data_IF_301618262330
#
_entry.id   IF_301618262330
#
_cell.length_a   1.000
_cell.length_b   1.000
_cell.length_c   1.000
_cell.angle_alpha   90.00
_cell.angle_beta   90.00
_cell.angle_gamma   90.00
#
_symmetry.space_group_name_H-M   'P 1'
#
loop_
_entity.id
_entity.type
_entity.pdbx_description
1 polymer ?
#
# COMPACT_ATOMS: atom_id res chain seq x y z
N UNK A 1 -9.71 7.84 5.03
CA UNK A 1 -8.53 7.36 4.06
C UNK A 1 -9.04 8.28 2.98
N UNK A 2 -8.49 8.75 2.46
CA UNK A 2 -8.93 9.53 0.82
C UNK A 2 -7.74 8.32 0.08
N UNK A 3 -8.55 7.59 -0.58
CA UNK A 3 -8.26 6.39 -1.59
C UNK A 3 -8.89 6.61 -3.14
N UNK A 4 -9.26 7.79 -3.34
CA UNK A 4 -9.91 7.87 -4.19
C UNK A 4 -8.90 8.97 -5.05
N UNK A 5 -8.81 8.50 -6.66
CA UNK A 5 -7.68 9.20 -7.57
C UNK A 5 -8.07 10.51 -7.40
N UNK A 6 -7.18 11.53 -7.37
CA UNK A 6 -7.72 12.91 -7.58
C UNK A 6 -7.96 13.50 -8.76
N UNK A 7 -7.78 12.58 -10.37
CA UNK A 7 -7.57 13.24 -11.03
C UNK A 7 -8.82 11.82 -12.15
N UNK A 8 -10.05 12.26 -11.86
CA UNK A 8 -11.48 12.23 -12.63
C UNK A 8 -11.92 13.04 -13.27
N UNK A 9 -11.26 13.65 -14.22
CA UNK A 9 -11.22 14.84 -15.03
C UNK A 9 -12.97 15.24 -15.05
N UNK A 10 -13.51 16.53 -15.17
CA UNK A 10 -14.48 17.59 -15.12
C UNK A 10 -15.71 17.11 -15.80
N UNK A 11 -15.52 16.31 -16.74
CA UNK A 11 -16.65 15.02 -17.41
C UNK A 11 -17.63 14.87 -16.24
N UNK A 12 -18.94 14.81 -17.00
CA UNK A 12 -19.99 14.36 -16.11
C UNK A 12 -19.83 12.82 -16.18
N UNK A 13 -19.20 11.99 -16.67
CA UNK A 13 -18.32 10.68 -16.61
C UNK A 13 -17.78 10.10 -15.10
N UNK A 14 -16.78 11.31 -14.76
CA UNK A 14 -16.04 11.08 -13.61
C UNK A 14 -16.69 11.18 -12.78
N UNK A 15 -17.46 11.58 -12.30
CA UNK A 15 -17.86 12.10 -10.89
C UNK A 15 -19.03 10.82 -10.96
N UNK A 16 -19.94 10.13 -11.85
CA UNK A 16 -20.38 8.48 -11.51
C UNK A 16 -19.83 7.70 -11.33
N UNK A 17 -18.42 7.73 -11.65
CA UNK A 17 -17.18 6.45 -11.43
C UNK A 17 -16.67 6.72 -9.67
N UNK A 18 -16.63 8.19 -9.47
CA UNK A 18 -16.28 8.45 -8.46
C UNK A 18 -17.08 7.81 -7.51
N UNK A 19 -18.66 8.41 -7.45
CA UNK A 19 -19.27 8.08 -6.57
C UNK A 19 -19.51 5.92 -6.57
N UNK A 20 -19.54 5.65 -7.50
CA UNK A 20 -19.25 4.32 -7.45
C UNK A 20 -18.26 4.04 -6.96
N UNK A 21 -16.97 4.15 -6.92
CA UNK A 21 -16.04 4.07 -6.19
C UNK A 21 -16.11 4.23 -5.07
N UNK A 22 -16.87 5.16 -4.42
CA UNK A 22 -17.11 5.16 -2.56
C UNK A 22 -17.91 4.19 -2.20
N UNK A 23 -18.88 3.74 -2.98
CA UNK A 23 -20.36 2.84 -2.70
C UNK A 23 -18.98 1.36 -2.46
N UNK A 24 -18.55 1.09 -3.50
CA UNK A 24 -17.79 -0.16 -3.14
C UNK A 24 -16.46 -0.23 -2.03
N UNK A 25 -16.61 1.27 -1.59
CA UNK A 25 -15.13 0.78 -0.47
C UNK A 25 -15.26 0.24 0.58
N UNK A 26 -16.84 -0.55 0.50
CA UNK A 26 -17.01 -1.53 1.81
C UNK A 26 -16.49 -3.03 1.35
N UNK A 27 -15.87 -3.55 -0.28
CA UNK A 27 -14.75 -4.23 -0.75
C UNK A 27 -16.14 -5.34 -0.88
N UNK A 28 -17.47 -5.42 -0.80
CA UNK A 28 -18.65 -6.37 -1.62
C UNK A 28 -18.50 -6.19 -2.87
N UNK A 29 -19.36 -7.43 -3.14
CA UNK A 29 -20.10 -7.03 -4.61
C UNK A 29 -21.28 -6.71 -4.33
N UNK A 30 -22.11 -5.52 -5.37
CA UNK A 30 -22.72 -4.74 -5.56
C UNK A 30 -23.58 -5.17 -6.99
N UNK A 31 -25.06 -5.37 -7.00
CA UNK A 31 -25.53 -5.10 -8.34
C UNK A 31 -25.44 -4.00 -8.87
N UNK A 32 -26.30 -3.61 -10.17
CA UNK A 32 -26.15 -2.36 -10.45
C UNK A 32 -27.34 -1.70 -9.63
N UNK A 33 -28.55 -1.88 -9.35
CA UNK A 33 -28.94 -1.84 -8.53
C UNK A 33 -28.87 -1.14 -7.33
N UNK A 34 -28.52 -2.42 -6.36
CA UNK A 34 -27.81 -1.61 -5.04
C UNK A 34 -26.83 -0.25 -5.31
N UNK A 35 -26.19 -0.28 -6.03
CA UNK A 35 -25.10 1.32 -6.51
C UNK A 35 -25.83 1.66 -6.40
N UNK A 36 -27.00 2.18 -7.53
CA UNK A 36 -28.02 2.83 -7.87
C UNK A 36 -29.09 3.10 -6.68
N UNK A 37 -29.36 2.15 -5.88
CA UNK A 37 -30.54 2.63 -4.70
C UNK A 37 -29.23 3.08 -3.55
N UNK A 38 -28.44 2.44 -2.96
CA UNK A 38 -27.25 3.25 -2.29
C UNK A 38 -26.65 4.79 -2.36
N UNK A 39 -26.22 4.85 -3.76
CA UNK A 39 -25.98 5.87 -4.31
C UNK A 39 -27.28 7.23 -4.59
N UNK A 40 -28.14 6.80 -4.83
CA UNK A 40 -29.31 8.09 -4.65
C UNK A 40 -29.61 7.95 -2.87
N UNK A 41 -29.92 7.24 -2.17
CA UNK A 41 -30.14 7.46 -0.65
C UNK A 41 -28.54 8.42 -0.40
N UNK A 42 -27.48 8.45 -0.30
CA UNK A 42 -26.71 8.72 -0.09
C UNK A 42 -26.09 10.10 -0.35
N UNK A 43 -27.19 10.32 -1.87
CA UNK A 43 -26.91 11.87 -2.69
C UNK A 43 -25.73 11.88 -3.20
N UNK A 44 -24.48 10.69 -3.43
CA UNK A 44 -23.57 10.47 -4.61
C UNK A 44 -24.15 10.73 -5.72
N UNK A 45 -25.14 9.96 -6.28
CA UNK A 45 -25.73 10.06 -7.34
C UNK A 45 -27.35 10.91 -7.84
N UNK A 46 -27.26 11.79 -8.92
CA UNK A 46 -28.33 11.77 -9.33
C UNK A 46 -29.77 11.33 -9.45
N UNK A 47 -31.09 11.03 -8.72
CA UNK A 47 -32.49 10.97 -8.49
C UNK A 47 -32.77 10.47 -10.06
N UNK A 48 -32.15 11.52 -11.19
CA UNK A 48 -32.49 11.19 -12.40
C UNK A 48 -32.09 9.93 -12.86
N UNK A 49 -30.63 9.32 -12.47
CA UNK A 49 -30.32 8.36 -12.85
C UNK A 49 -30.30 6.86 -12.85
N UNK A 50 -30.72 6.19 -14.55
CA UNK A 50 -31.23 5.19 -14.34
C UNK A 50 -30.40 4.11 -14.47
N UNK A 51 -30.90 2.90 -14.13
CA UNK A 51 -29.77 1.65 -13.84
C UNK A 51 -28.99 1.54 -15.42
N UNK A 52 -29.45 1.27 -16.44
CA UNK A 52 -28.65 1.33 -17.83
C UNK A 52 -27.89 2.29 -18.03
N UNK A 53 -28.66 3.30 -17.80
CA UNK A 53 -27.12 4.43 -17.90
C UNK A 53 -25.48 3.94 -16.84
N UNK A 54 -25.80 3.96 -15.49
CA UNK A 54 -25.23 3.11 -14.81
C UNK A 54 -24.44 2.37 -15.39
N UNK A 55 -24.81 1.40 -15.59
CA UNK A 55 -24.23 0.36 -16.00
C UNK A 55 -23.00 0.13 -17.07
N UNK A 56 -23.99 0.77 -18.17
CA UNK A 56 -23.47 1.81 -19.53
C UNK A 56 -21.40 2.12 -18.88
N UNK A 57 -21.70 3.44 -17.73
CA UNK A 57 -20.49 3.71 -17.31
C UNK A 57 -19.79 3.13 -16.96
N UNK A 58 -20.09 2.33 -15.60
CA UNK A 58 -19.20 1.35 -15.02
C UNK A 58 -18.32 0.46 -16.25
N UNK A 59 -19.45 0.05 -17.02
CA UNK A 59 -18.39 -1.20 -17.78
C UNK A 59 -17.91 -0.44 -19.36
N UNK A 60 -18.34 0.91 -19.29
CA UNK A 60 -17.50 1.33 -20.25
C UNK A 60 -16.17 1.87 -19.59
N UNK A 61 -15.94 2.41 -18.25
CA UNK A 61 -15.12 2.71 -17.28
C UNK A 61 -14.04 1.61 -17.42
N UNK A 62 -14.26 0.03 -17.08
CA UNK A 62 -13.56 -0.65 -17.41
C UNK A 62 -12.66 -1.10 -18.68
N UNK A 63 -13.79 -1.35 -19.71
CA UNK A 63 -13.05 -1.31 -20.90
C UNK A 63 -12.01 -0.12 -21.28
N UNK A 64 -12.55 0.73 -21.11
CA UNK A 64 -11.35 1.91 -21.04
C UNK A 64 -9.57 1.63 -20.79
N UNK A 65 -9.66 1.31 -19.25
CA UNK A 65 -8.85 1.20 -18.73
C UNK A 65 -8.24 -0.08 -19.33
N UNK A 66 -8.68 -1.60 -19.33
CA UNK A 66 -7.98 -2.51 -19.95
C UNK A 66 -7.75 -2.45 -21.62
N UNK A 67 -8.41 -1.57 -21.81
CA UNK A 67 -7.43 -1.02 -23.40
C UNK A 67 -6.39 0.02 -23.37
N UNK A 68 -6.36 0.50 -22.68
CA UNK A 68 -5.28 1.00 -21.96
C UNK A 68 -3.85 0.62 -20.98
N UNK A 69 -3.92 -0.90 -21.00
CA UNK A 69 -3.18 -1.59 -20.31
C UNK A 69 -2.98 -1.41 -19.11
N UNK A 70 -4.28 -0.67 -18.13
CA UNK A 70 -4.35 -0.03 -16.94
C UNK A 70 -5.26 -1.70 -16.26
N UNK A 71 -5.00 -1.54 -14.72
CA UNK A 71 -5.73 -2.28 -14.22
C UNK A 71 -7.05 -1.12 -13.77
N UNK A 72 -8.29 -1.98 -14.05
CA UNK A 72 -9.79 -1.06 -13.72
C UNK A 72 -9.57 -1.65 -12.09
N UNK A 73 -10.22 -0.32 -11.47
CA UNK A 73 -10.09 -0.24 -10.28
C UNK A 73 -11.57 -0.87 -9.62
N UNK A 74 -12.31 -0.64 -10.75
CA UNK A 74 -13.87 -1.83 -10.33
C UNK A 74 -13.57 -3.31 -11.61
N UNK A 75 -14.17 -4.02 -11.43
CA UNK A 75 -14.19 -5.58 -11.79
C UNK A 75 -15.78 -5.88 -12.10
N UNK A 76 -16.65 -6.66 -12.96
CA UNK A 76 -17.33 -6.86 -13.05
C UNK A 76 -16.97 -8.89 -12.49
N UNK A 77 -17.99 -9.30 -11.85
CA UNK A 77 -17.92 -10.58 -12.29
C UNK A 77 -18.47 -11.16 -13.12
N UNK A 78 -17.74 -12.49 -13.88
CA UNK A 78 -18.29 -12.71 -14.96
C UNK A 78 -19.57 -13.74 -14.80
N UNK A 79 -20.27 -14.61 -13.52
CA UNK A 79 -21.17 -15.12 -13.54
C UNK A 79 -22.31 -14.23 -13.22
N UNK A 80 -22.59 -13.19 -12.45
CA UNK A 80 -23.55 -12.26 -11.84
C UNK A 80 -23.89 -11.18 -12.20
N UNK A 81 -22.87 -10.84 -13.16
CA UNK A 81 -22.32 -9.33 -13.68
C UNK A 81 -22.47 -8.13 -12.42
N UNK A 82 -22.07 -8.60 -11.55
CA UNK A 82 -22.27 -7.92 -10.44
C UNK A 82 -20.66 -6.65 -10.42
N UNK A 83 -20.56 -5.83 -9.30
CA UNK A 83 -19.81 -5.23 -9.42
C UNK A 83 -18.77 -5.02 -8.06
N UNK A 84 -17.73 -4.95 -7.95
CA UNK A 84 -16.20 -4.66 -6.83
C UNK A 84 -15.68 -4.06 -7.42
N UNK A 85 -14.74 -3.59 -5.85
CA UNK A 85 -13.66 -3.44 -6.33
C UNK A 85 -12.32 -4.40 -6.61
N UNK A 86 -11.59 -4.04 -7.53
CA UNK A 86 -10.31 -4.89 -8.00
C UNK A 86 -9.28 -5.36 -6.66
N UNK A 87 -9.83 -5.79 -5.88
CA UNK A 87 -9.23 -6.54 -4.81
C UNK A 87 -9.63 -7.04 -4.05
N UNK A 88 -8.87 -8.43 -3.62
CA UNK A 88 -9.16 -9.71 -3.21
C UNK A 88 -10.17 -9.25 -1.85
N UNK A 89 -11.25 -9.97 -1.24
CA UNK A 89 -11.69 -9.71 -0.60
C UNK A 89 -11.36 -9.60 1.03
N UNK A 90 -11.11 -8.44 1.91
CA UNK A 90 -11.04 -8.75 2.85
C UNK A 90 -12.32 -9.44 4.15
N UNK A 91 -11.89 -10.38 4.86
CA UNK A 91 -12.71 -11.47 5.46
C UNK A 91 -12.92 -10.82 7.01
N UNK A 92 -11.85 -9.82 7.49
CA UNK A 92 -11.35 -9.46 8.56
C UNK A 92 -12.03 -8.08 8.87
N UNK A 93 -12.55 -7.98 10.19
CA UNK A 93 -12.90 -6.17 10.51
C UNK A 93 -11.75 -5.49 10.16
N UNK A 94 -12.30 -4.30 10.02
CA UNK A 94 -10.92 -3.11 9.98
C UNK A 94 -10.43 -2.81 11.28
N UNK A 95 -9.05 -3.37 11.28
CA UNK A 95 -8.57 -3.32 12.59
C UNK A 95 -7.64 -1.44 12.65
N UNK A 96 -7.71 -0.95 13.60
CA UNK A 96 -7.60 0.65 13.96
C UNK A 96 -5.62 -0.03 14.54
N UNK A 97 -5.06 -0.14 13.49
CA UNK A 97 -3.44 0.19 14.16
C UNK A 97 -3.11 1.02 15.29
N UNK A 98 -3.00 0.67 16.10
CA UNK A 98 -2.13 1.98 17.26
C UNK A 98 -0.99 2.17 16.63
N UNK A 99 -1.32 3.55 16.71
CA UNK A 99 -0.02 4.31 16.23
C UNK A 99 1.21 4.29 16.41
N UNK A 100 2.09 3.77 15.48
CA UNK A 100 3.58 3.24 15.10
C UNK A 100 3.79 4.62 15.63
N UNK A 101 5.29 4.03 16.24
CA UNK A 101 6.23 5.46 17.09
C UNK A 101 6.40 6.31 15.54
N UNK A 102 6.20 8.04 16.43
CA UNK A 102 6.23 9.08 15.88
C UNK A 102 7.62 8.42 14.71
N UNK A 103 8.08 8.95 13.37
CA UNK A 103 9.22 8.90 12.45
C UNK A 103 9.88 10.00 12.91
N UNK A 104 11.20 10.00 13.36
CA UNK A 104 12.67 10.25 13.37
C UNK A 104 12.99 12.13 12.30
N UNK A 105 12.16 11.36 11.14
CA UNK A 105 12.21 12.02 9.63
C UNK A 105 10.99 13.53 9.55
N UNK A 106 11.36 14.55 8.62
CA UNK A 106 10.46 15.10 8.47
C UNK A 106 9.89 14.73 7.20
N UNK A 107 8.96 14.25 6.87
CA UNK A 107 8.60 13.46 5.77
C UNK A 107 7.91 14.58 4.60
N UNK A 108 7.25 15.32 5.15
CA UNK A 108 6.54 16.73 4.88
C UNK A 108 7.30 17.78 4.15
N UNK A 109 8.34 18.37 4.75
CA UNK A 109 9.29 18.98 4.07
C UNK A 109 10.28 18.21 3.05
N UNK A 110 10.10 16.75 3.06
CA UNK A 110 10.80 15.68 1.54
C UNK A 110 9.86 15.93 0.49
N UNK A 111 8.83 15.84 1.02
CA UNK A 111 7.46 15.49 0.00
C UNK A 111 7.17 17.14 -0.67
N UNK A 112 7.91 17.98 0.35
CA UNK A 112 6.94 19.20 -0.29
C UNK A 112 8.52 19.60 -1.47
N UNK A 113 9.78 19.23 -0.87
CA UNK A 113 10.92 19.71 -2.09
C UNK A 113 10.72 18.97 -3.30
N UNK A 114 10.59 17.50 -3.26
CA UNK A 114 10.48 16.83 -4.12
C UNK A 114 9.41 17.54 -5.07
N UNK A 115 7.99 17.98 -4.67
CA UNK A 115 6.27 18.76 -5.25
C UNK A 115 7.52 19.88 -5.78
N UNK A 116 7.67 20.65 -5.37
CA UNK A 116 8.70 22.06 -5.95
C UNK A 116 9.31 21.77 -6.92
N UNK A 117 10.62 21.28 -6.99
CA UNK A 117 11.63 20.71 -7.89
C UNK A 117 11.22 20.51 -9.15
N UNK A 118 10.15 19.34 -9.32
CA UNK A 118 9.63 18.39 -10.34
C UNK A 118 8.61 19.50 -11.26
N UNK A 119 8.60 20.62 -10.93
CA UNK A 119 8.00 21.43 -11.84
C UNK A 119 9.01 22.61 -12.04
N UNK A 120 10.43 22.96 -11.67
CA UNK A 120 11.29 24.26 -12.00
C UNK A 120 11.95 23.95 -13.00
N UNK A 121 12.79 24.96 -13.31
CA UNK A 121 13.61 25.79 -14.46
C UNK A 121 15.35 24.53 -13.95
N UNK A 122 15.59 24.26 -13.06
CA UNK A 122 16.81 23.33 -11.92
C UNK A 122 16.76 21.53 -12.01
N UNK A 123 16.95 21.21 -13.15
CA UNK A 123 16.65 19.70 -13.21
C UNK A 123 17.91 18.78 -11.72
N UNK A 124 19.06 19.81 -11.95
CA UNK A 124 20.20 18.90 -10.76
C UNK A 124 19.30 19.16 -9.12
N UNK A 125 18.30 20.52 -9.21
CA UNK A 125 17.63 20.46 -7.79
C UNK A 125 16.70 19.42 -7.77
N UNK A 126 15.84 18.56 -8.85
CA UNK A 126 15.14 17.99 -9.25
C UNK A 126 15.74 16.51 -8.58
N UNK A 127 16.95 15.95 -9.03
CA UNK A 127 17.56 14.85 -9.06
C UNK A 127 17.93 14.91 -7.90
N UNK A 128 18.56 16.09 -6.86
CA UNK A 128 18.87 16.11 -5.36
C UNK A 128 17.18 15.80 -5.02
N UNK A 129 16.57 16.18 -4.95
CA UNK A 129 14.88 15.97 -4.18
C UNK A 129 14.48 14.45 -4.50
N UNK A 130 14.52 14.07 -5.63
CA UNK A 130 14.64 12.69 -5.80
C UNK A 130 15.49 11.86 -4.98
N UNK A 131 17.08 12.01 -4.74
CA UNK A 131 17.60 11.15 -3.96
C UNK A 131 17.50 11.04 -2.54
N UNK A 132 17.09 12.16 -2.14
CA UNK A 132 16.73 12.20 -1.08
C UNK A 132 15.11 11.82 -0.37
N UNK A 133 14.24 11.96 -1.10
CA UNK A 133 13.21 11.05 -1.27
C UNK A 133 13.18 9.60 -1.24
N UNK A 134 14.09 8.77 -1.99
CA UNK A 134 14.38 7.37 -2.45
C UNK A 134 15.38 6.78 -1.01
N UNK A 135 16.06 8.04 -0.65
CA UNK A 135 16.94 7.41 0.91
C UNK A 135 15.49 7.29 1.82
N UNK A 136 14.99 8.42 2.18
CA UNK A 136 13.83 8.45 3.15
C UNK A 136 13.01 7.07 3.11
N UNK A 137 13.02 6.90 2.02
CA UNK A 137 12.71 5.19 2.07
C UNK A 137 13.66 3.85 2.34
N UNK A 138 14.63 3.93 2.97
CA UNK A 138 15.70 3.55 3.44
C UNK A 138 16.81 2.88 2.32
N UNK A 139 16.58 3.35 0.97
CA UNK A 139 17.41 2.91 -0.08
C UNK A 139 19.14 3.21 0.41
N UNK A 140 20.07 2.61 -0.30
CA UNK A 140 21.30 3.45 -0.30
C UNK A 140 21.34 4.09 -1.64
N UNK A 141 21.80 5.42 -1.35
CA UNK A 141 21.26 6.44 -3.02
C UNK A 141 22.86 7.02 -3.01
N UNK A 142 22.90 7.27 -4.23
CA UNK A 142 23.99 7.57 -4.92
C UNK A 142 22.97 8.52 -6.28
N UNK A 143 23.52 10.00 -6.27
CA UNK A 143 23.54 10.92 -7.09
C UNK A 143 24.52 10.69 -7.97
N UNK A 144 24.54 10.93 -9.19
CA UNK A 144 25.11 10.46 -10.60
C UNK A 144 25.27 11.99 -11.60
N UNK A 145 24.00 12.06 -11.59
CA UNK A 145 23.78 13.45 -12.91
C UNK A 145 25.18 13.17 -14.32
N UNK A 146 24.51 14.10 -15.15
CA UNK A 146 25.63 14.26 -16.33
C UNK A 146 25.33 13.54 -17.50
N UNK A 147 25.77 14.48 -18.35
CA UNK A 147 26.07 13.90 -19.85
C UNK A 147 26.14 12.02 -20.02
N UNK A 148 25.06 11.66 -20.69
CA UNK A 148 25.22 10.15 -20.72
C UNK A 148 25.36 9.04 -19.43
N UNK A 149 24.77 9.66 -18.31
CA UNK A 149 24.60 8.79 -16.95
C UNK A 149 23.60 8.90 -16.66
N UNK A 150 22.91 7.56 -15.34
CA UNK A 150 21.70 8.37 -14.81
C UNK A 150 21.82 9.36 -13.89
N UNK A 151 20.49 9.71 -13.45
CA UNK A 151 20.61 10.99 -12.59
C UNK A 151 20.86 10.18 -11.13
N UNK A 152 20.56 9.11 -10.95
CA UNK A 152 21.00 8.69 -9.85
C UNK A 152 20.53 6.83 -9.93
N UNK A 153 21.84 5.92 -9.16
CA UNK A 153 21.70 4.86 -8.77
C UNK A 153 20.95 4.02 -7.08
N UNK A 154 20.36 3.52 -6.97
CA UNK A 154 20.45 3.49 -5.20
C UNK A 154 20.00 1.53 -5.70
N UNK A 155 20.36 1.34 -4.19
CA UNK A 155 20.84 -0.06 -4.12
C UNK A 155 19.39 -0.18 -2.43
N UNK A 156 18.98 -1.43 -2.07
CA UNK A 156 18.13 -2.57 -1.56
C UNK A 156 18.93 -3.27 -0.71
N UNK A 157 19.69 -2.59 0.55
CA UNK A 157 20.40 -3.65 1.46
C UNK A 157 19.67 -4.55 2.02
N UNK A 158 18.91 -5.31 1.60
CA UNK A 158 17.98 -7.11 1.86
C UNK A 158 18.82 -7.90 1.94
N UNK A 159 19.93 -8.29 2.41
CA UNK A 159 20.95 -9.55 2.14
C UNK A 159 20.34 -9.84 0.47
N UNK A 160 20.07 -11.34 0.46
CA UNK A 160 20.02 -12.18 -0.16
C UNK A 160 18.50 -11.73 -1.35
N UNK A 161 18.04 -10.73 -0.57
CA UNK A 161 16.96 -10.47 -1.43
C UNK A 161 17.25 -8.83 -2.08
N UNK A 162 18.49 -8.16 -2.22
CA UNK A 162 19.20 -6.98 -2.56
C UNK A 162 18.88 -7.03 -3.75
N UNK A 163 18.91 -5.79 -4.36
CA UNK A 163 18.38 -5.01 -5.70
C UNK A 163 19.15 -3.67 -5.71
N UNK A 164 19.05 -3.15 -7.01
CA UNK A 164 19.44 -2.23 -7.57
C UNK A 164 18.88 -1.47 -8.74
N UNK A 165 18.45 -0.48 -8.94
CA UNK A 165 18.23 0.69 -9.97
C UNK A 165 18.64 1.94 -10.00
N UNK A 166 18.81 1.88 -11.37
CA UNK A 166 18.94 3.02 -11.96
C UNK A 166 17.60 3.97 -12.41
N UNK A 167 17.68 4.96 -11.78
CA UNK A 167 17.11 6.64 -12.02
C UNK A 167 16.89 7.54 -13.05
N UNK A 168 15.68 7.59 -13.83
CA UNK A 168 16.01 9.06 -14.92
C UNK A 168 15.14 9.77 -14.24
N UNK A 169 14.94 11.55 -14.15
CA UNK A 169 14.45 12.22 -13.61
C UNK A 169 13.82 13.29 -14.87
N UNK A 170 12.85 13.16 -14.96
CA UNK A 170 11.93 14.44 -16.22
C UNK A 170 11.46 15.11 -15.62
N UNK A 171 11.77 16.52 -15.70
CA UNK A 171 11.24 17.60 -14.87
C UNK A 171 9.64 18.48 -16.26
N UNK A 172 9.21 18.74 -15.74
CA UNK A 172 8.03 19.20 -16.73
C UNK A 172 7.51 20.97 -16.37
N UNK A 173 7.66 21.73 -16.38
CA UNK A 173 7.25 23.09 -16.25
C UNK A 173 5.66 22.76 -16.52
N UNK A 174 4.90 22.52 -17.11
CA UNK A 174 3.47 21.74 -17.01
C UNK A 174 2.84 21.29 -16.53
N UNK A 175 3.49 20.60 -15.41
CA UNK A 175 3.49 19.46 -14.60
C UNK A 175 3.34 17.97 -15.14
N UNK A 176 3.00 17.82 -16.17
CA UNK A 176 3.23 16.30 -17.27
C UNK A 176 4.35 16.16 -18.63
N UNK A 177 4.87 15.37 -18.24
CA UNK A 177 5.78 14.86 -18.90
C UNK A 177 5.21 14.03 -19.74
N UNK A 178 5.34 14.71 -21.35
CA UNK A 178 4.36 14.57 -22.50
C UNK A 178 5.41 14.07 -24.01
N UNK A 179 6.71 13.73 -23.26
CA UNK A 179 7.22 13.01 -24.58
C UNK A 179 8.50 12.01 -23.98
N UNK A 180 7.94 10.67 -24.51
CA UNK A 180 9.11 9.46 -24.05
C UNK A 180 10.10 9.03 -24.07
N UNK A 181 10.96 10.09 -24.38
CA UNK A 181 12.21 9.86 -24.55
C UNK A 181 13.28 9.30 -23.57
N UNK A 182 12.94 9.56 -22.43
CA UNK A 182 13.79 9.03 -21.18
C UNK A 182 13.81 7.39 -21.27
N UNK A 183 12.69 6.83 -21.99
CA UNK A 183 12.52 5.07 -21.41
C UNK A 183 12.83 4.47 -22.13
N UNK A 184 13.84 4.49 -23.31
CA UNK A 184 14.68 3.55 -24.50
C UNK A 184 16.35 4.00 -23.10
N UNK A 185 16.43 5.61 -22.89
CA UNK A 185 17.81 5.79 -22.31
C UNK A 185 17.56 5.28 -20.52
N UNK A 186 16.53 5.06 -19.75
CA UNK A 186 16.87 4.71 -18.39
C UNK A 186 17.10 2.86 -18.60
N UNK A 187 16.72 2.31 -19.87
CA UNK A 187 16.56 0.82 -19.72
C UNK A 187 17.98 0.74 -19.84
N UNK A 188 18.77 1.63 -21.51
CA UNK A 188 20.69 1.71 -21.28
C UNK A 188 20.97 1.22 -20.57
N UNK A 189 20.55 2.86 -19.21
CA UNK A 189 21.34 2.96 -17.62
C UNK A 189 21.38 1.72 -17.48
N UNK A 190 20.43 1.30 -17.11
CA UNK A 190 20.17 -0.48 -16.38
C UNK A 190 21.12 -1.07 -16.74
N UNK A 191 21.77 -1.52 -18.29
CA UNK A 191 22.54 -2.30 -18.54
C UNK A 191 23.68 -2.22 -18.60
N UNK A 192 24.27 -0.52 -18.63
CA UNK A 192 25.64 -0.41 -18.63
C UNK A 192 26.03 -0.24 -16.77
N UNK A 193 24.91 -0.25 -16.12
CA UNK A 193 25.35 0.34 -14.53
C UNK A 193 24.93 -0.85 -13.64
N UNK A 194 24.51 -2.47 -14.73
CA UNK A 194 24.42 -3.39 -14.22
C UNK A 194 23.15 -3.40 -12.73
N UNK A 195 22.00 -2.75 -13.13
CA UNK A 195 21.04 -2.52 -12.36
C UNK A 195 19.95 -3.63 -12.69
N UNK A 196 19.32 -4.06 -11.48
CA UNK A 196 17.94 -4.87 -11.59
C UNK A 196 17.34 -4.64 -12.19
N UNK A 197 16.46 -3.30 -11.92
CA UNK A 197 15.63 -2.32 -12.63
C UNK A 197 16.43 -1.01 -13.24
N UNK A 198 15.21 -0.29 -13.31
CA UNK A 198 15.47 1.12 -14.05
C UNK A 198 13.97 1.99 -13.41
N UNK A 199 13.70 3.22 -13.77
CA UNK A 199 12.61 3.77 -12.96
C UNK A 199 12.82 5.18 -13.72
N UNK A 200 11.92 6.25 -14.24
CA UNK A 200 11.65 6.92 -14.57
C UNK A 200 10.90 8.02 -13.17
N UNK A 201 10.80 8.98 -13.24
CA UNK A 201 10.41 9.68 -12.11
C UNK A 201 10.34 11.30 -12.44
N UNK A 202 9.05 12.03 -12.84
CA UNK A 202 8.77 13.01 -12.90
C UNK A 202 7.34 13.80 -12.37
N UNK A 203 7.33 14.57 -12.27
CA UNK A 203 5.81 15.34 -11.80
C UNK A 203 4.35 14.74 -12.26
N UNK A 204 3.93 14.17 -12.86
CA UNK A 204 3.02 13.13 -13.19
C UNK A 204 3.72 12.78 -14.82
N UNK A 205 2.64 11.44 -15.74
CA UNK A 205 3.20 11.34 -16.98
C UNK A 205 1.67 11.75 -17.71
N UNK A 206 1.78 11.70 -19.26
CA UNK A 206 0.78 11.77 -19.83
C UNK A 206 0.17 10.30 -19.72
N UNK A 207 -0.88 9.95 -19.57
CA UNK A 207 -2.43 8.99 -19.27
C UNK A 207 -2.40 8.36 -20.68
N UNK A 208 -2.45 9.21 -21.44
CA UNK A 208 -2.75 8.53 -23.02
C UNK A 208 -1.68 8.21 -23.82
N UNK A 209 -1.65 7.33 -24.80
CA UNK A 209 -0.54 7.04 -25.79
C UNK A 209 0.10 5.92 -25.85
N UNK A 210 1.31 6.04 -26.50
CA UNK A 210 2.18 4.72 -26.41
C UNK A 210 3.20 4.25 -25.19
N UNK A 211 3.43 5.76 -24.55
CA UNK A 211 4.14 5.35 -23.03
C UNK A 211 4.04 4.25 -22.29
N UNK A 212 2.82 3.57 -22.16
CA UNK A 212 2.52 2.12 -21.36
C UNK A 212 2.95 1.29 -22.43
N UNK A 213 3.49 1.15 -23.70
CA UNK A 213 3.60 0.34 -24.39
C UNK A 213 5.11 -0.18 -24.49
N UNK A 214 5.96 1.20 -24.07
CA UNK A 214 7.44 1.75 -24.26
C UNK A 214 7.80 1.35 -22.86
N UNK A 215 7.19 1.40 -21.65
CA UNK A 215 7.64 1.16 -20.66
C UNK A 215 7.69 -0.64 -20.57
N UNK A 216 6.81 -0.96 -21.04
CA UNK A 216 7.01 -2.95 -21.29
C UNK A 216 7.71 -3.20 -21.80
N UNK A 217 7.90 -2.76 -22.80
CA UNK A 217 8.77 -3.28 -24.42
C UNK A 217 10.51 -2.65 -23.53
N UNK A 218 10.56 -1.96 -23.41
CA UNK A 218 11.49 -1.82 -22.05
C UNK A 218 12.11 -1.88 -20.61
N UNK A 219 11.04 -2.57 -20.16
CA UNK A 219 11.32 -3.17 -18.87
C UNK A 219 11.37 -1.68 -17.84
N UNK A 220 11.06 -0.79 -17.98
CA UNK A 220 11.08 0.64 -17.40
C UNK A 220 9.83 0.53 -16.30
N UNK A 221 10.14 0.83 -15.12
CA UNK A 221 8.84 1.61 -14.64
C UNK A 221 8.76 2.69 -14.08
N UNK A 222 7.40 3.64 -14.21
CA UNK A 222 7.17 4.68 -13.99
C UNK A 222 6.50 5.35 -13.04
N UNK A 223 7.00 6.30 -12.11
CA UNK A 223 6.92 7.07 -10.84
C UNK A 223 6.66 8.24 -10.93
N UNK A 224 5.26 8.84 -10.86
CA UNK A 224 5.33 9.95 -10.25
C UNK A 224 5.40 10.42 -9.29
N UNK A 225 5.93 12.04 -9.04
CA UNK A 225 6.04 12.35 -7.68
C UNK A 225 5.21 12.14 -6.39
N UNK A 226 3.87 11.92 -6.50
CA UNK A 226 2.83 11.95 -5.92
C UNK A 226 2.87 9.97 -5.82
N UNK A 227 3.38 9.44 -6.19
CA UNK A 227 3.55 7.63 -6.04
C UNK A 227 4.71 7.47 -5.04
N UNK A 228 6.23 8.79 -5.32
CA UNK A 228 6.86 8.70 -3.94
C UNK A 228 6.41 9.24 -3.08
N UNK A 229 5.99 10.63 -3.17
CA UNK A 229 4.92 11.07 -2.05
C UNK A 229 4.01 9.95 -1.10
N UNK A 230 3.34 9.18 -1.85
CA UNK A 230 2.52 8.16 -0.86
C UNK A 230 3.49 7.15 -0.39
N UNK A 231 4.81 6.55 -1.12
CA UNK A 231 5.36 5.38 -0.37
C UNK A 231 6.04 6.13 1.05
N UNK A 232 6.36 7.50 0.85
CA UNK A 232 6.80 7.68 2.15
C UNK A 232 5.90 7.66 2.86
N UNK A 233 4.60 8.88 3.21
CA UNK A 233 3.50 8.59 3.76
C UNK A 233 2.97 7.50 4.33
N UNK A 234 3.11 6.21 3.68
CA UNK A 234 2.87 4.75 3.67
C UNK A 234 3.83 4.30 4.67
N UNK A 235 5.07 4.62 4.89
CA UNK A 235 6.46 4.02 5.46
C UNK A 235 6.51 2.92 4.74
N UNK A 236 6.92 3.10 3.37
CA UNK A 236 6.67 1.60 2.42
C UNK A 236 8.23 1.38 2.66
N UNK A 237 9.21 0.69 2.90
CA UNK A 237 10.38 0.14 2.76
C UNK A 237 10.65 -0.43 1.30
N UNK A 238 12.52 -0.63 1.15
CA UNK A 238 12.90 -1.21 0.37
C UNK A 238 12.18 -2.45 -0.60
N UNK A 239 12.14 -3.12 0.35
CA UNK A 239 11.44 -4.65 0.31
C UNK A 239 10.15 -4.68 -0.48
N UNK A 240 9.08 -3.91 0.40
CA UNK A 240 7.92 -3.93 -0.31
C UNK A 240 7.64 -2.59 -1.31
N UNK A 241 8.31 -1.71 -1.67
CA UNK A 241 9.19 -0.96 -2.94
C UNK A 241 9.44 -1.70 -4.02
N UNK A 242 9.70 -3.02 -4.44
CA UNK A 242 10.52 -4.06 -4.87
C UNK A 242 9.29 -4.40 -6.38
N UNK A 243 7.97 -4.50 -5.73
CA UNK A 243 7.26 -4.91 -7.32
C UNK A 243 7.27 -3.71 -8.12
N UNK A 244 6.77 -2.46 -7.53
CA UNK A 244 6.79 -1.29 -8.00
C UNK A 244 7.72 -0.88 -9.09
N UNK A 245 9.01 -1.47 -9.24
CA UNK A 245 10.04 -1.10 -10.07
C UNK A 245 9.72 -2.18 -11.45
N UNK A 246 9.13 -3.22 -11.46
CA UNK A 246 8.79 -4.14 -12.53
C UNK A 246 8.00 -3.06 -13.71
N UNK A 247 8.08 -3.47 -15.01
CA UNK A 247 7.43 -2.63 -16.08
C UNK A 247 6.40 -2.22 -16.15
N UNK A 248 6.26 -1.00 -16.63
CA UNK A 248 4.46 -0.16 -16.17
C UNK A 248 4.62 1.01 -15.32
N UNK A 249 3.94 1.76 -15.11
CA UNK A 249 3.56 2.92 -13.94
C UNK A 249 3.20 2.27 -12.72
N UNK A 250 4.37 2.51 -11.88
CA UNK A 250 4.01 2.28 -10.50
C UNK A 250 2.75 2.40 -9.62
N UNK A 251 1.75 3.41 -10.24
CA UNK A 251 0.66 3.97 -9.49
C UNK A 251 -0.37 2.62 -9.55
N UNK A 252 0.08 1.66 -11.10
CA UNK A 252 -1.07 0.63 -10.70
C UNK A 252 -0.83 -0.84 -9.98
N UNK A 253 0.81 -0.45 -9.78
CA UNK A 253 1.11 -1.59 -8.29
C UNK A 253 1.21 -0.92 -6.99
N UNK A 254 1.02 0.42 -7.05
CA UNK A 254 0.72 0.59 -5.61
C UNK A 254 -0.47 0.83 -4.62
N UNK A 255 -0.98 0.63 -6.04
CA UNK A 255 -2.94 0.83 -4.85
C UNK A 255 -3.03 -1.26 -4.43
N UNK A 256 -2.06 -1.87 -5.27
CA UNK A 256 -2.17 -3.48 -4.81
C UNK A 256 -1.19 -3.60 -2.92
N UNK A 257 -0.39 -2.43 -3.51
CA UNK A 257 0.77 -2.21 -2.11
C UNK A 257 -0.07 -1.58 -0.74
N UNK A 258 -0.81 -0.47 -1.16
CA UNK A 258 -2.05 0.25 -0.22
C UNK A 258 -2.90 -0.85 0.32
N UNK A 259 -3.67 -1.51 -0.42
CA UNK A 259 -4.61 -2.78 0.08
C UNK A 259 -3.71 -4.16 0.67
N UNK A 260 -2.61 -4.42 0.20
CA UNK A 260 -1.57 -5.33 1.02
C UNK A 260 -1.31 -4.92 2.50
N UNK A 261 -1.03 -3.79 2.35
CA UNK A 261 -1.48 -2.91 3.96
C UNK A 261 -2.53 -3.03 4.77
N UNK A 262 -3.13 -2.68 4.23
CA UNK A 262 -4.64 -2.24 5.07
C UNK A 262 -5.06 -3.70 4.93
N UNK A 263 -5.25 -4.96 4.52
CA UNK A 263 -5.89 -6.00 4.22
C UNK A 263 -5.23 -7.54 4.38
N UNK A 264 -3.85 -7.45 3.69
CA UNK A 264 -3.33 -8.22 3.99
C UNK A 264 -2.22 -8.96 5.01
N UNK A 265 -1.48 -10.00 4.96
CA UNK A 265 -0.94 -10.84 5.88
C UNK A 265 -0.08 -9.74 6.94
N UNK A 266 0.52 -8.81 6.67
CA UNK A 266 0.90 -8.18 7.39
C UNK A 266 0.16 -7.36 8.68
N UNK A 267 -1.36 -6.73 7.80
CA UNK A 267 -2.69 -5.72 8.80
C UNK A 267 -3.20 -7.58 9.79
N UNK A 268 -3.00 -8.95 9.06
CA UNK A 268 -3.52 -9.93 10.13
C UNK A 268 -2.96 -10.31 10.91
N UNK A 269 -1.00 -10.12 10.33
CA UNK A 269 -0.31 -10.45 11.89
C UNK A 269 -0.23 -9.49 12.65
N UNK A 270 -0.69 -7.90 12.62
CA UNK A 270 -0.55 -7.01 13.23
C UNK A 270 -1.68 -6.85 14.14
N UNK A 271 -3.03 -7.96 13.52
CA UNK A 271 -4.41 -7.49 14.21
C UNK A 271 -4.32 -9.01 15.68
N UNK A 272 -3.95 -9.92 15.00
CA UNK A 272 -3.20 -10.91 16.01
C UNK A 272 -2.74 -10.68 17.05
N UNK A 273 -1.70 -9.91 16.71
CA UNK A 273 -0.54 -9.33 17.99
C UNK A 273 -1.55 -8.56 18.59
N UNK A 274 -1.92 -7.28 18.10
CA UNK A 274 -2.96 -6.90 19.31
C UNK A 274 -3.62 -7.04 20.26
N UNK A 275 -4.79 -8.22 19.45
CA UNK A 275 -5.93 -8.53 20.40
C UNK A 275 -5.43 -9.71 21.54
N UNK A 276 -4.14 -10.33 20.40
CA UNK A 276 -3.38 -11.78 22.00
C UNK A 276 -2.50 -10.64 22.90
N UNK A 277 -2.07 -9.30 22.38
CA UNK A 277 -1.45 -8.36 23.79
C UNK A 277 -2.76 -7.96 24.72
N UNK A 278 -3.66 -7.46 23.58
CA UNK A 278 -5.14 -7.00 25.12
C UNK A 278 -5.81 -8.37 25.82
N UNK A 279 -6.37 -8.95 24.84
CA UNK A 279 -7.37 -9.87 25.59
C UNK A 279 -6.37 -11.53 26.46
N UNK A 280 -5.30 -11.33 25.76
CA UNK A 280 -4.13 -12.55 26.59
C UNK A 280 -3.66 -11.63 28.17
N UNK A 281 -3.24 -10.08 27.58
CA UNK A 281 -2.87 -9.37 29.26
C UNK A 281 -3.68 -9.36 30.13
N UNK A 282 -4.49 -9.07 29.53
CA UNK A 282 -6.72 -9.01 31.08
C UNK A 282 -6.07 -10.24 31.63
N UNK A 283 -6.06 -11.53 30.26
CA UNK A 283 -6.46 -13.08 31.56
C UNK A 283 -5.00 -13.25 32.29
N UNK A 284 -4.08 -12.50 32.22
CA UNK A 284 -2.70 -12.64 32.73
C UNK A 284 -3.05 -11.73 33.61
N UNK A 285 -3.61 -10.70 34.06
CA UNK A 285 -3.54 -9.92 35.08
C UNK A 285 -4.50 -10.24 35.62
N UNK A 286 -6.10 -10.40 35.32
CA UNK A 286 -7.15 -11.18 36.29
C UNK A 286 -6.04 -12.21 37.16
N UNK A 287 -5.70 -13.74 36.71
CA UNK A 287 -5.37 -14.58 37.06
C UNK A 287 -4.57 -14.24 38.59
N UNK A 288 -3.58 -13.18 37.76
CA UNK A 288 -2.65 -12.83 38.98
C UNK A 288 -3.38 -11.89 40.32
N UNK A 289 -4.71 -11.43 39.96
CA UNK A 289 -5.34 -10.43 41.30
C UNK A 289 -6.18 -11.90 41.71
N UNK A 290 -6.31 -12.87 41.25
CA UNK A 290 -7.43 -13.86 41.80
C UNK A 290 -6.28 -15.37 42.63
N UNK A 291 -5.60 -15.11 42.11
CA UNK A 291 -4.67 -16.30 42.73
C UNK A 291 -3.08 -15.77 42.85
N UNK A 292 -2.20 -17.24 42.62
CA UNK A 292 -0.68 -16.76 42.80
C UNK A 292 0.01 -16.39 41.14
N UNK A 293 0.81 -16.12 41.09
CA UNK A 293 1.90 -15.54 39.86
C UNK A 293 1.71 -16.43 39.33
N UNK A 294 2.04 -17.85 39.81
CA UNK A 294 2.31 -18.63 38.55
C UNK A 294 0.82 -19.68 38.33
N UNK A 295 -0.23 -19.00 38.63
CA UNK A 295 -1.55 -19.45 37.99
C UNK A 295 -1.82 -18.42 36.80
N UNK A 296 -1.09 -17.66 36.29
CA UNK A 296 -1.00 -16.68 35.19
C UNK A 296 -0.98 -17.65 33.50
N UNK A 297 -1.95 -17.41 33.07
CA UNK A 297 -2.26 -18.24 31.89
C UNK A 297 -0.95 -18.22 31.13
N UNK A 298 -0.44 -19.15 30.37
CA UNK A 298 0.59 -19.04 29.28
C UNK A 298 -0.34 -19.18 28.17
N UNK A 299 -0.18 -18.09 26.97
CA UNK A 299 -0.50 -17.98 25.49
C UNK A 299 0.34 -19.14 24.83
N UNK A 300 -0.52 -20.16 24.44
CA UNK A 300 0.36 -20.88 23.53
C UNK A 300 -0.13 -20.84 21.94
N UNK A 301 -0.72 -21.74 20.90
CA UNK A 301 -1.12 -20.96 19.26
C UNK A 301 -2.23 -21.02 19.90
N UNK A 302 -2.82 -22.50 20.03
CA UNK A 302 -4.05 -23.25 20.45
C UNK A 302 -5.01 -21.54 21.09
N UNK A 303 -4.57 -21.51 22.19
CA UNK A 303 -5.21 -20.92 23.00
C UNK A 303 -5.28 -19.38 22.16
N UNK A 304 -4.22 -18.53 21.89
CA UNK A 304 -4.59 -17.47 21.39
C UNK A 304 -5.42 -17.69 19.46
N UNK A 305 -5.49 -18.65 18.98
CA UNK A 305 -6.06 -18.99 18.05
C UNK A 305 -7.72 -18.56 18.24
N UNK A 306 -7.74 -19.39 19.89
CA UNK A 306 -9.42 -19.19 20.28
C UNK A 306 -9.83 -17.88 20.65
N UNK A 307 -8.56 -17.07 21.22
CA UNK A 307 -8.94 -15.51 21.53
C UNK A 307 -9.22 -14.85 20.40
N UNK A 308 -8.09 -14.88 19.43
CA UNK A 308 -8.37 -14.16 18.39
C UNK A 308 -10.13 -14.47 16.65
N UNK A 309 -10.06 -16.08 17.05
CA UNK A 309 -11.15 -16.51 16.76
C UNK A 309 -12.73 -15.78 17.08
N UNK A 310 -12.54 -16.15 18.62
CA UNK A 310 -13.71 -15.35 19.03
C UNK A 310 -13.90 -13.81 19.09
N UNK A 311 -12.75 -13.24 19.49
CA UNK A 311 -12.74 -11.69 19.05
C UNK A 311 -13.24 -10.91 17.52
N UNK A 312 -12.77 -11.87 16.57
CA UNK A 312 -13.62 -11.55 14.94
C UNK A 312 -14.72 -12.10 14.67
N UNK A 313 -15.17 -13.22 15.52
CA UNK A 313 -16.51 -13.40 14.90
C UNK A 313 -17.62 -12.29 16.02
N UNK A 314 -16.94 -12.08 17.23
CA UNK A 314 -17.79 -10.49 17.87
C UNK A 314 -18.02 -9.15 16.95
N UNK A 315 -16.65 -8.89 16.21
CA UNK A 315 -16.51 -8.10 15.60
C UNK A 315 -17.11 -8.35 13.81
N UNK A 316 -17.74 -9.45 13.42
CA UNK A 316 -18.40 -9.90 11.96
C UNK A 316 -17.47 -10.21 11.35
N UNK A 317 -16.25 -10.80 11.65
CA UNK A 317 -15.18 -11.41 10.89
C UNK A 317 -15.69 -12.43 10.09
N UNK A 318 -15.59 -12.76 8.72
CA UNK A 318 -16.12 -13.70 8.38
C UNK A 318 -15.16 -15.35 7.80
N UNK A 319 -14.57 -15.29 8.49
CA UNK A 319 -12.87 -16.50 8.62
C UNK A 319 -12.53 -15.72 9.64
N UNK A 320 -11.76 -17.28 10.55
CA UNK A 320 -10.40 -17.16 11.60
C UNK A 320 -9.50 -17.07 11.59
N UNK A 321 -8.72 -16.76 11.95
CA UNK A 321 -7.09 -16.69 11.50
C UNK A 321 -6.32 -18.53 11.59
N UNK A 322 -5.04 -18.27 10.77
CA UNK A 322 -4.41 -19.50 10.42
C UNK A 322 -3.41 -19.52 11.77
N UNK A 323 -2.95 -20.93 11.88
CA UNK A 323 -2.01 -21.31 12.87
C UNK A 323 -0.22 -20.48 12.58
N UNK A 324 -0.28 -20.56 11.31
CA UNK A 324 1.02 -19.90 10.83
C UNK A 324 0.89 -18.12 11.10
N UNK A 325 -0.17 -17.80 10.97
CA UNK A 325 -0.06 -16.34 11.19
C UNK A 325 -0.46 -16.21 13.12
N UNK A 326 -0.65 -17.32 13.38
CA UNK A 326 -0.48 -16.51 15.26
C UNK A 326 0.74 -17.47 15.61
N UNK A 327 1.48 -17.99 14.64
CA UNK A 327 3.15 -18.12 14.87
C UNK A 327 3.86 -16.88 14.63
N UNK A 328 3.98 -16.03 13.08
CA UNK A 328 4.14 -14.95 13.04
C UNK A 328 4.28 -13.78 13.41
N UNK A 329 2.85 -13.87 14.15
CA UNK A 329 2.14 -13.20 15.69
C UNK A 329 3.41 -13.08 16.82
N UNK A 330 3.43 -14.56 17.16
CA UNK A 330 4.20 -14.50 18.58
C UNK A 330 5.64 -14.38 18.01
N UNK A 331 6.22 -14.38 17.00
CA UNK A 331 8.02 -13.94 16.79
C UNK A 331 7.87 -12.22 16.58
N UNK A 332 6.45 -12.17 16.29
CA UNK A 332 6.80 -10.25 16.08
C UNK A 332 6.70 -9.73 17.70
N UNK A 333 5.69 -10.51 18.23
CA UNK A 333 5.76 -9.76 19.24
C UNK A 333 7.12 -9.96 20.44
N UNK A 334 7.59 -11.35 20.13
CA UNK A 334 9.09 -11.92 21.06
C UNK A 334 10.27 -11.31 20.09
N UNK A 335 10.13 -10.47 19.50
CA UNK A 335 11.41 -10.00 18.40
C UNK A 335 12.15 -8.77 19.48
N UNK A 336 13.19 -8.79 20.10
CA UNK A 336 13.79 -7.98 20.87
C UNK A 336 13.30 -6.36 20.52
N UNK A 337 13.77 -5.66 19.30
CA UNK A 337 13.08 -4.56 19.05
C UNK A 337 11.15 -4.46 19.36
N UNK A 338 10.63 -5.17 19.09
CA UNK A 338 9.16 -5.34 19.63
C UNK A 338 9.16 -5.38 21.15
N UNK A 339 9.63 -6.35 21.97
CA UNK A 339 9.69 -6.84 23.22
C UNK A 339 8.46 -6.81 24.00
N UNK A 340 7.24 -7.26 23.76
CA UNK A 340 6.19 -7.60 24.43
C UNK A 340 5.56 -8.57 24.60
N UNK A 341 6.40 -9.67 24.61
CA UNK A 341 6.30 -10.97 24.77
C UNK A 341 7.90 -11.61 25.19
N UNK A 342 7.99 -12.49 26.13
CA UNK A 342 8.49 -13.76 25.62
C UNK A 342 8.56 -14.77 25.35
N UNK A 343 9.13 -15.88 24.96
CA UNK A 343 8.79 -17.52 24.93
C UNK A 343 8.92 -17.76 26.56
N UNK A 344 8.24 -19.01 27.00
CA UNK A 344 8.11 -19.50 28.11
C UNK A 344 9.24 -20.16 28.50
N UNK A 345 9.67 -21.03 27.45
CA UNK A 345 10.66 -22.29 26.98
C UNK A 345 11.59 -21.93 25.68
N UNK A 346 12.19 -22.78 25.77
CA UNK A 346 13.64 -22.73 24.81
C UNK A 346 12.62 -23.67 23.42
N UNK A 347 11.84 -24.22 23.87
CA UNK A 347 10.94 -25.12 22.61
C UNK A 347 10.26 -24.15 21.97
N UNK A 348 9.43 -23.03 22.61
CA UNK A 348 8.62 -22.00 22.07
C UNK A 348 7.23 -22.59 22.02
N UNK A 349 6.76 -23.25 22.49
CA UNK A 349 5.81 -23.91 23.51
C UNK A 349 4.51 -22.61 23.28
N UNK A 350 5.38 -21.28 23.99
CA UNK A 350 3.84 -20.79 24.69
C UNK A 350 4.79 -19.46 24.81
N UNK A 351 3.85 -18.23 24.59
CA UNK A 351 4.52 -16.81 24.96
C UNK A 351 3.80 -16.55 26.79
N UNK A 352 4.65 -15.42 27.46
CA UNK A 352 4.34 -14.49 28.06
C UNK A 352 4.06 -13.29 27.88
N UNK A 353 2.96 -12.27 27.99
CA UNK A 353 2.69 -10.73 27.56
C UNK A 353 4.40 -10.07 28.27
N UNK A 354 4.81 -9.28 27.80
CA UNK A 354 5.31 -8.22 28.90
C UNK A 354 4.95 -7.07 28.98
N UNK A 355 4.18 -6.31 29.61
CA UNK A 355 3.55 -5.46 29.75
C UNK A 355 3.38 -4.36 28.53
N UNK A 356 2.27 -4.09 27.97
CA UNK A 356 2.00 -3.31 26.76
C UNK A 356 2.60 -2.07 27.65
N UNK A 357 2.83 -1.76 26.22
CA UNK A 357 3.31 0.55 26.73
C UNK A 357 2.45 1.48 27.11
N UNK A 358 1.40 1.28 26.69
CA UNK A 358 0.39 2.19 27.01
C UNK A 358 -0.03 2.28 28.84
N UNK A 359 0.69 1.30 29.50
CA UNK A 359 0.30 1.87 30.81
C UNK A 359 1.83 2.32 31.66
N UNK A 360 2.87 2.66 30.65
CA UNK A 360 4.05 3.32 30.64
C UNK A 360 3.99 5.58 30.28
N UNK A 361 2.49 5.62 30.11
CA UNK A 361 2.51 6.99 29.55
C UNK A 361 1.44 7.33 30.80
N UNK A 362 0.87 6.88 31.38
CA UNK A 362 -0.36 7.56 32.26
C UNK A 362 0.62 7.51 33.44
#
# INVERSE_FOLDING_TARGET
MDLLPHDLGDNKHGYIIHAVLQILQDGRVHSTDQILESGKSSGLLPKTLGRKSLYIHITGYIQRQQASGRKPLIIQDPKNRYFKLNRPEDAWPPYVRSEDAPRQFNADQIIQRLQATSVGDDPVAFEQAACDAIEALGFLVKHIGGYKAPDAQFDAPLGPLAYRVTLECEAAQSGIVRRIGGVAEAARHRDVYKADYCALLGPAFEKLGALDAELQNHEVAAFSVEDVATLIRMDANPYQAKPLFMAGRAENKLDDLRWDRAHGAGQRIATIANIVIELGWNMQVLAANQGTNSEAPLLNEDAAMMLVDTWLQQHGGASGCARDEVRAAFEYLTNPMVGRAVYSNEARNAIVLTTPRSLLIS
#
